data_IF_829501307133
#
_entry.id   IF_829501307133
#
_cell.length_a   1.000
_cell.length_b   1.000
_cell.length_c   1.000
_cell.angle_alpha   90.00
_cell.angle_beta   90.00
_cell.angle_gamma   90.00
#
_symmetry.space_group_name_H-M   'P 1'
#
loop_
_entity.id
_entity.type
_entity.pdbx_description
1 polymer ?
#
# COMPACT_ATOMS: atom_id res chain seq x y z
N UNK A 1 -8.50 11.96 -1.48
CA UNK A 1 -7.52 11.48 -2.21
C UNK A 1 -6.55 11.39 -1.21
N UNK A 2 -5.45 10.30 -1.01
CA UNK A 2 -4.55 10.53 -1.09
C UNK A 2 -3.24 11.23 -1.19
N UNK A 3 -2.62 11.93 -0.38
CA UNK A 3 -1.43 12.88 -0.55
C UNK A 3 -0.43 12.32 0.45
N UNK A 4 -0.42 12.20 1.55
CA UNK A 4 0.36 10.96 2.13
C UNK A 4 0.01 10.17 2.69
N UNK A 5 0.50 9.28 2.46
CA UNK A 5 0.17 7.24 3.07
C UNK A 5 1.36 7.32 4.07
N UNK A 6 0.96 6.24 4.88
CA UNK A 6 1.57 5.25 6.01
C UNK A 6 1.62 4.23 5.69
N UNK A 7 2.33 3.58 5.24
CA UNK A 7 2.45 1.43 5.05
C UNK A 7 3.01 0.92 6.51
N UNK A 8 2.19 0.38 7.48
CA UNK A 8 3.13 -0.44 8.87
C UNK A 8 4.03 -1.77 7.58
N UNK A 9 5.20 -1.49 7.40
CA UNK A 9 5.86 -2.71 6.61
C UNK A 9 6.46 -4.07 7.59
N UNK A 10 5.87 -4.22 8.89
CA UNK A 10 6.66 -5.32 9.75
C UNK A 10 5.82 -4.92 10.98
N UNK A 11 6.20 -6.49 11.88
CA UNK A 11 5.34 -7.01 13.25
C UNK A 11 6.23 -7.42 13.96
N UNK A 12 7.57 -6.89 13.43
CA UNK A 12 8.71 -7.60 14.62
C UNK A 12 9.43 -6.09 15.22
N UNK A 13 9.25 -5.96 16.05
CA UNK A 13 9.87 -4.59 16.97
C UNK A 13 11.06 -4.97 18.08
N UNK A 14 11.84 -5.02 18.08
CA UNK A 14 12.81 -4.78 19.32
C UNK A 14 12.70 -4.24 20.43
N UNK A 15 12.58 -5.52 21.56
CA UNK A 15 12.24 -5.39 22.94
C UNK A 15 10.87 -5.43 22.70
N UNK A 16 10.15 -5.43 21.55
CA UNK A 16 7.91 -5.50 21.89
C UNK A 16 8.34 -7.55 22.13
N UNK A 17 7.11 -7.63 23.42
CA UNK A 17 7.34 -9.26 23.56
C UNK A 17 6.24 -9.19 22.48
N UNK A 18 5.71 -10.71 21.96
CA UNK A 18 3.98 -11.23 21.25
C UNK A 18 2.87 -10.46 21.19
N UNK A 19 3.03 -10.67 22.72
CA UNK A 19 1.50 -9.51 23.15
C UNK A 19 1.28 -8.20 22.54
N UNK A 20 2.35 -7.70 22.80
CA UNK A 20 2.73 -6.33 22.71
C UNK A 20 2.64 -6.08 20.99
N UNK A 21 2.29 -6.81 20.66
CA UNK A 21 2.79 -6.48 18.95
C UNK A 21 1.84 -5.38 18.60
N UNK A 22 0.29 -6.11 18.61
CA UNK A 22 -0.80 -5.16 18.29
C UNK A 22 -0.77 -3.98 18.82
N UNK A 23 -0.55 -3.76 20.00
CA UNK A 23 -0.60 -2.14 20.80
C UNK A 23 0.10 -1.36 20.09
N UNK A 24 1.98 -1.59 19.90
CA UNK A 24 2.67 -1.27 18.95
C UNK A 24 2.23 -0.84 17.51
N UNK A 25 1.19 -1.50 17.13
CA UNK A 25 0.77 -1.21 15.53
C UNK A 25 -0.17 -0.25 15.72
N UNK A 26 -1.28 -0.26 16.95
CA UNK A 26 -1.86 0.40 16.87
C UNK A 26 -1.45 2.17 17.34
N UNK A 27 -0.12 1.91 17.82
CA UNK A 27 0.30 2.96 18.61
C UNK A 27 1.35 4.09 17.09
N UNK A 28 1.37 2.91 16.14
CA UNK A 28 1.90 3.52 14.74
C UNK A 28 1.23 3.99 14.03
N UNK A 29 -0.07 3.66 13.50
CA UNK A 29 -1.69 4.37 13.24
C UNK A 29 -2.04 5.47 13.49
N UNK A 30 -2.02 5.31 15.25
CA UNK A 30 -2.73 6.89 15.75
C UNK A 30 -1.33 7.54 15.36
N UNK A 31 0.02 7.30 15.54
CA UNK A 31 0.86 8.63 15.25
C UNK A 31 0.67 9.02 14.05
N UNK A 32 0.50 8.42 12.83
CA UNK A 32 -0.16 8.77 11.40
C UNK A 32 -0.90 9.49 11.23
N UNK A 33 -2.53 9.30 12.00
CA UNK A 33 -3.63 10.18 12.08
C UNK A 33 -3.31 11.24 12.40
N UNK A 34 -2.06 11.46 13.63
CA UNK A 34 -2.09 12.97 14.53
C UNK A 34 -0.67 13.44 13.30
N UNK A 35 -0.27 12.96 12.64
CA UNK A 35 1.01 14.22 12.24
C UNK A 35 0.94 14.12 10.52
N UNK A 36 -0.26 14.18 10.11
CA UNK A 36 -1.14 14.68 8.71
C UNK A 36 -0.99 13.43 7.99
N UNK A 37 -0.77 12.11 7.98
CA UNK A 37 -0.96 11.26 7.22
C UNK A 37 -3.02 11.32 7.07
N UNK A 38 -2.98 11.10 5.46
CA UNK A 38 -4.72 10.41 5.25
C UNK A 38 -4.84 9.08 5.05
N UNK A 39 -3.93 8.38 4.96
CA UNK A 39 -4.10 7.08 4.97
C UNK A 39 -3.58 6.00 5.98
N UNK A 40 -3.67 5.11 6.08
CA UNK A 40 -3.06 3.49 7.32
C UNK A 40 -2.59 2.87 6.11
N UNK A 41 -2.10 1.80 5.56
CA UNK A 41 -1.83 1.02 4.79
C UNK A 41 -1.16 -0.10 5.75
N UNK A 42 -1.64 -1.76 5.45
CA UNK A 42 -0.65 -2.91 5.70
C UNK A 42 -0.40 -3.36 4.33
N UNK A 43 0.88 -4.28 4.35
CA UNK A 43 0.55 -5.25 3.40
C UNK A 43 -0.07 -6.53 3.26
N UNK A 44 -0.45 -6.93 1.83
CA UNK A 44 -1.48 -8.02 1.95
C UNK A 44 -0.63 -9.49 1.55
N UNK A 45 0.53 -9.47 2.33
CA UNK A 45 1.19 -10.64 2.52
C UNK A 45 0.72 -11.60 3.80
N UNK A 46 1.73 -13.11 3.79
CA UNK A 46 1.02 -13.99 4.27
C UNK A 46 2.80 -14.14 5.29
N UNK A 47 3.26 -14.04 4.37
CA UNK A 47 5.20 -13.85 5.07
C UNK A 47 5.58 -12.35 4.71
N UNK A 48 7.05 -12.49 5.36
CA UNK A 48 7.39 -11.27 5.37
C UNK A 48 8.52 -10.94 3.94
N UNK A 49 8.46 -9.83 3.65
CA UNK A 49 8.96 -9.83 2.10
C UNK A 49 10.79 -9.66 2.58
N UNK A 50 11.39 -9.86 1.32
CA UNK A 50 12.93 -10.00 1.20
C UNK A 50 13.21 -8.58 1.27
N UNK A 51 14.13 -7.94 2.18
CA UNK A 51 14.42 -6.45 2.42
C UNK A 51 13.76 -6.18 3.30
N UNK A 52 13.17 -6.62 4.07
CA UNK A 52 11.99 -6.22 5.28
C UNK A 52 12.56 -7.15 6.64
N UNK A 53 12.51 -8.34 6.41
CA UNK A 53 12.66 -9.12 7.30
C UNK A 53 12.57 -10.31 6.70
N UNK A 54 12.61 -11.75 6.93
CA UNK A 54 12.96 -13.50 7.11
C UNK A 54 11.20 -13.99 6.31
N UNK A 55 11.01 -14.84 5.82
CA UNK A 55 9.66 -15.02 5.93
C UNK A 55 9.19 -15.71 7.15
N UNK A 56 10.03 -16.55 7.94
CA UNK A 56 9.20 -16.49 9.16
C UNK A 56 9.32 -15.37 10.24
N UNK A 57 9.53 -14.51 10.22
CA UNK A 57 8.70 -13.03 10.58
C UNK A 57 7.14 -13.27 10.85
N UNK A 58 7.18 -12.45 12.20
CA UNK A 58 5.78 -12.49 11.80
C UNK A 58 4.74 -11.45 11.16
N UNK A 59 3.82 -12.25 10.64
CA UNK A 59 2.97 -11.41 9.86
C UNK A 59 1.68 -11.42 9.87
N UNK A 60 0.77 -10.52 10.03
CA UNK A 60 -0.65 -10.29 10.69
C UNK A 60 -1.54 -10.27 8.81
N UNK A 61 -2.52 -11.42 9.04
CA UNK A 61 -3.82 -11.16 8.00
C UNK A 61 -4.02 -9.54 7.77
N UNK A 62 -3.93 -9.18 6.55
CA UNK A 62 -4.39 -8.10 6.13
C UNK A 62 -5.48 -7.63 6.56
N UNK A 63 -6.64 -8.03 6.11
CA UNK A 63 -8.25 -7.55 6.47
C UNK A 63 -8.64 -7.68 7.99
N UNK A 64 -8.04 -8.54 8.32
CA UNK A 64 -8.51 -8.85 10.37
C UNK A 64 -7.61 -7.82 10.78
N UNK A 65 -6.17 -7.38 10.52
CA UNK A 65 -5.68 -6.12 10.90
C UNK A 65 -6.29 -4.80 10.73
N UNK A 66 -6.95 -4.50 9.40
CA UNK A 66 -6.82 -3.24 8.89
C UNK A 66 -8.45 -2.87 9.64
N UNK A 67 -9.50 -4.03 9.83
CA UNK A 67 -10.73 -4.18 10.71
C UNK A 67 -10.50 -3.78 12.02
N UNK A 68 -9.94 -4.19 13.03
CA UNK A 68 -9.04 -3.86 13.98
C UNK A 68 -8.87 -2.22 14.34
N UNK A 69 -7.37 -1.93 13.12
CA UNK A 69 -7.12 -0.34 13.00
C UNK A 69 -8.57 0.53 12.97
N UNK A 70 -9.50 -0.33 12.18
CA UNK A 70 -10.55 0.91 11.87
C UNK A 70 -11.07 1.27 13.29
N UNK A 71 -11.15 0.74 14.19
CA UNK A 71 -11.43 0.51 15.69
C UNK A 71 -11.25 1.89 16.38
N UNK A 72 -9.17 1.65 16.48
CA UNK A 72 -8.60 3.10 16.83
C UNK A 72 -8.19 3.97 16.63
N UNK A 73 -9.09 4.20 14.84
CA UNK A 73 -8.64 5.26 14.28
C UNK A 73 -9.85 6.18 13.86
N UNK A 74 -9.75 7.53 13.73
CA UNK A 74 -11.47 8.08 13.40
C UNK A 74 -11.02 9.14 12.16
N UNK A 75 -9.97 8.84 11.49
CA UNK A 75 -10.24 10.26 10.62
C UNK A 75 -9.25 9.49 9.10
N UNK A 76 -8.23 9.08 9.44
CA UNK A 76 -7.19 8.24 8.19
C UNK A 76 -7.88 7.23 7.57
N UNK A 77 -7.92 7.12 6.48
CA UNK A 77 -8.53 6.12 5.33
C UNK A 77 -7.66 5.01 5.77
N UNK A 78 -8.46 3.66 5.35
CA UNK A 78 -7.92 2.00 5.59
C UNK A 78 -7.45 0.94 4.25
N UNK A 79 -6.48 1.05 3.86
CA UNK A 79 -6.19 0.10 2.61
C UNK A 79 -5.16 -1.17 2.80
N UNK A 80 -5.13 -2.15 1.82
CA UNK A 80 -4.02 -2.91 1.65
C UNK A 80 -3.43 -1.93 0.45
N UNK A 81 -2.06 -2.17 1.08
CA UNK A 81 -1.16 -1.76 0.07
C UNK A 81 -0.32 -2.86 -0.45
N UNK A 82 -0.63 -3.57 -1.52
CA UNK A 82 -1.73 -3.87 -2.30
C UNK A 82 -2.44 -5.17 -2.06
N UNK A 83 -4.01 -5.12 -1.72
CA UNK A 83 -4.54 -6.79 -1.77
C UNK A 83 -3.86 -7.56 -2.95
N UNK A 84 -3.41 -8.44 -2.97
CA UNK A 84 -2.84 -9.41 -3.99
C UNK A 84 -4.40 -10.47 -4.27
N UNK A 85 -4.79 -10.21 -5.76
CA UNK A 85 -6.15 -10.73 -6.34
C UNK A 85 -5.66 -11.58 -6.44
N UNK A 86 -4.64 -12.61 -6.08
CA UNK A 86 -5.00 -14.00 -6.85
C UNK A 86 -5.16 -14.55 -4.97
N UNK A 87 -5.57 -14.02 -4.07
CA UNK A 87 -5.59 -14.82 -2.78
C UNK A 87 -7.20 -14.93 -2.29
N UNK A 88 -7.97 -14.32 -2.89
CA UNK A 88 -9.17 -14.37 -2.59
C UNK A 88 -9.91 -14.38 -4.11
N UNK A 89 -11.63 -14.78 -3.59
CA UNK A 89 -12.37 -14.43 -4.58
C UNK A 89 -13.12 -13.25 -4.76
N UNK A 90 -13.02 -12.94 -6.03
CA UNK A 90 -13.13 -10.98 -6.14
C UNK A 90 -14.79 -10.85 -5.25
N UNK A 91 -15.67 -11.73 -5.89
CA UNK A 91 -17.35 -11.16 -4.72
C UNK A 91 -16.92 -10.99 -3.47
N UNK A 92 -16.03 -12.01 -2.90
CA UNK A 92 -15.72 -12.13 -1.42
C UNK A 92 -14.77 -11.16 -1.03
N UNK A 93 -14.21 -10.66 -1.71
CA UNK A 93 -13.71 -9.52 -1.81
C UNK A 93 -14.51 -8.15 -1.47
N UNK A 94 -15.06 -7.99 -2.82
CA UNK A 94 -16.12 -6.89 -2.46
C UNK A 94 -16.96 -6.61 -1.31
N UNK A 95 -17.29 -8.33 -0.69
CA UNK A 95 -18.12 -8.39 0.95
C UNK A 95 -16.75 -7.68 1.69
N UNK A 96 -15.38 -7.93 1.90
CA UNK A 96 -14.71 -7.70 2.36
C UNK A 96 -14.62 -6.15 2.83
N UNK A 97 -14.42 -5.85 1.51
CA UNK A 97 -13.88 -4.07 1.73
C UNK A 97 -15.31 -3.84 2.15
N UNK A 98 -16.25 -4.12 1.71
CA UNK A 98 -17.84 -3.13 2.10
C UNK A 98 -17.89 -3.55 3.73
N UNK A 99 -17.73 -4.04 4.63
CA UNK A 99 -17.26 -4.86 5.78
C UNK A 99 -16.55 -3.84 6.02
N UNK A 100 -15.10 -3.60 5.76
CA UNK A 100 -14.29 -2.65 6.20
C UNK A 100 -15.04 -1.18 6.39
N UNK A 101 -15.53 -0.80 5.17
CA UNK A 101 -16.10 0.43 4.82
C UNK A 101 -17.05 0.49 6.09
N UNK A 102 -17.95 -0.52 6.19
CA UNK A 102 -18.69 -0.20 7.26
C UNK A 102 -18.40 -0.40 8.86
N UNK A 103 -17.49 -0.90 9.29
CA UNK A 103 -16.47 -0.68 10.53
C UNK A 103 -15.70 0.65 11.07
N UNK A 104 -15.19 0.85 9.70
CA UNK A 104 -14.70 2.13 9.66
C UNK A 104 -14.97 3.56 9.29
N UNK A 105 -16.32 3.72 8.94
CA UNK A 105 -17.88 4.60 8.92
C UNK A 105 -17.11 5.47 7.63
N UNK A 106 -16.94 4.35 6.47
CA UNK A 106 -16.62 5.22 5.20
C UNK A 106 -15.29 5.28 5.05
N UNK A 107 -14.18 4.57 5.35
CA UNK A 107 -13.14 4.88 5.28
C UNK A 107 -12.16 4.07 4.53
N UNK A 108 -12.48 3.55 4.52
CA UNK A 108 -12.29 2.08 3.39
C UNK A 108 -11.44 2.59 2.11
N UNK A 109 -10.74 1.83 1.27
CA UNK A 109 -10.06 1.80 0.29
C UNK A 109 -9.60 0.69 -0.61
N UNK A 110 -10.12 0.70 -1.72
CA UNK A 110 -9.84 -0.52 -2.47
C UNK A 110 -8.39 -0.46 -2.82
N UNK A 111 -7.18 -1.43 -2.26
CA UNK A 111 -5.81 -1.13 -2.76
C UNK A 111 -6.07 -2.64 -3.53
N UNK A 112 -5.55 -2.70 -4.75
CA UNK A 112 -5.42 -3.81 -5.65
C UNK A 112 -4.29 -3.82 -6.32
N UNK A 113 -3.61 -5.25 -6.81
CA UNK A 113 -2.67 -5.61 -7.44
C UNK A 113 -2.91 -6.83 -8.42
N UNK A 114 -2.24 -7.07 -9.40
CA UNK A 114 -2.12 -8.92 -9.65
C UNK A 114 -1.24 -9.30 -8.70
N UNK A 115 -0.94 -9.26 -7.74
CA UNK A 115 0.06 -10.33 -7.08
C UNK A 115 1.52 -10.64 -7.66
N UNK A 116 2.21 -11.01 -6.89
CA UNK A 116 3.51 -11.31 -7.30
C UNK A 116 4.53 -12.07 -6.62
N UNK A 117 4.16 -12.30 -5.13
CA UNK A 117 4.63 -12.89 -4.44
C UNK A 117 4.59 -14.99 -4.15
N UNK A 118 5.32 -16.07 -5.31
CA UNK A 118 5.30 -16.81 -5.47
C UNK A 118 5.15 -17.76 -4.63
N UNK A 119 6.55 -17.60 -3.69
CA UNK A 119 6.37 -18.23 -2.14
C UNK A 119 5.11 -18.45 -1.57
N UNK A 120 4.41 -17.15 -1.55
CA UNK A 120 2.91 -17.47 -0.68
C UNK A 120 2.23 -18.50 -1.12
N UNK A 121 2.17 -18.19 -2.54
CA UNK A 121 1.05 -18.87 -3.74
C UNK A 121 1.38 -20.54 -3.13
N UNK A 122 2.40 -21.10 -3.61
CA UNK A 122 3.61 -22.40 -3.79
C UNK A 122 2.90 -23.07 -1.93
N UNK A 123 3.48 -22.39 -0.93
CA UNK A 123 3.32 -22.71 0.20
C UNK A 123 1.80 -22.87 0.88
N UNK A 124 0.76 -21.77 0.18
CA UNK A 124 -0.60 -21.98 0.89
C UNK A 124 -1.27 -22.92 0.07
N UNK A 125 -1.09 -23.30 -1.53
CA UNK A 125 -1.82 -23.93 -2.22
C UNK A 125 -2.56 -23.27 -2.98
N UNK A 126 -1.85 -21.89 -3.24
CA UNK A 126 -2.84 -20.85 -4.23
C UNK A 126 -2.45 -21.15 -5.46
N UNK A 127 -3.02 -20.83 -6.53
CA UNK A 127 -2.50 -21.23 -7.89
C UNK A 127 -2.22 -20.31 -7.96
N UNK A 128 -0.61 -19.81 -8.34
CA UNK A 128 0.47 -18.73 -8.53
C UNK A 128 0.08 -18.18 -9.99
N UNK A 129 -0.29 -18.72 -10.83
CA UNK A 129 -0.34 -18.20 -12.83
C UNK A 129 0.63 -17.90 -13.33
N UNK A 130 0.71 -17.93 -14.82
CA UNK A 130 2.12 -16.84 -15.49
C UNK A 130 1.10 -15.35 -14.97
N UNK A 131 2.43 -14.62 -15.40
CA UNK A 131 2.37 -13.05 -15.56
C UNK A 131 1.00 -12.49 -16.26
N UNK A 132 1.07 -13.10 -17.14
CA UNK A 132 -0.44 -12.84 -18.10
C UNK A 132 -1.72 -13.24 -17.67
N UNK A 133 -1.73 -14.71 -17.24
CA UNK A 133 -3.12 -14.44 -16.61
C UNK A 133 -3.20 -14.20 -15.40
N UNK A 134 -2.59 -13.19 -14.36
CA UNK A 134 -2.58 -13.00 -12.52
C UNK A 134 -3.17 -11.47 -13.51
N UNK A 135 -3.06 -10.93 -14.51
CA UNK A 135 -3.06 -9.39 -15.13
C UNK A 135 -5.44 -9.93 -16.01
N UNK A 136 -5.47 -11.02 -16.33
CA UNK A 136 -6.36 -11.27 -16.83
C UNK A 136 -7.35 -11.90 -15.76
N UNK A 137 -7.06 -12.33 -14.65
CA UNK A 137 -7.79 -12.24 -13.19
C UNK A 137 -8.30 -11.29 -12.39
N UNK A 138 -6.73 -10.29 -12.94
CA UNK A 138 -7.54 -8.65 -12.07
C UNK A 138 -8.03 -8.22 -12.97
N UNK A 139 -8.66 -8.28 -14.33
CA UNK A 139 -9.24 -7.54 -15.31
C UNK A 139 -10.71 -8.13 -14.94
N UNK A 140 -11.03 -9.58 -14.69
CA UNK A 140 -11.78 -10.38 -14.48
C UNK A 140 -12.92 -9.83 -13.01
N UNK A 141 -11.70 -9.55 -12.05
CA UNK A 141 -11.81 -9.45 -10.85
C UNK A 141 -12.44 -8.06 -10.75
N UNK A 142 -12.04 -7.17 -11.33
CA UNK A 142 -12.25 -5.83 -11.37
C UNK A 142 -13.82 -5.40 -12.03
N UNK A 143 -14.14 -6.29 -13.27
CA UNK A 143 -15.56 -6.14 -13.70
C UNK A 143 -16.58 -6.82 -12.66
N UNK A 144 -16.35 -7.49 -11.50
CA UNK A 144 -17.28 -8.26 -10.84
C UNK A 144 -17.04 -6.99 -9.46
N UNK A 145 -15.89 -6.60 -8.75
CA UNK A 145 -15.85 -5.73 -7.82
C UNK A 145 -16.40 -4.52 -7.84
N UNK A 146 -16.14 -3.89 -8.88
CA UNK A 146 -16.68 -2.21 -9.23
C UNK A 146 -17.94 -2.32 -9.38
N UNK A 147 -19.16 -3.57 -9.40
CA UNK A 147 -19.96 -3.32 -9.81
C UNK A 147 -21.02 -3.47 -8.76
N UNK A 148 -20.30 -4.43 -7.88
CA UNK A 148 -20.95 -4.75 -6.64
C UNK A 148 -20.83 -3.94 -5.61
N UNK A 149 -19.58 -3.28 -5.30
CA UNK A 149 -18.87 -1.48 -4.59
C UNK A 149 -20.11 -0.97 -5.19
N UNK A 150 -20.95 -0.51 -6.47
CA UNK A 150 -22.18 0.46 -6.83
C UNK A 150 -23.13 0.34 -6.64
N UNK A 151 -23.41 -0.98 -5.59
CA UNK A 151 -25.17 -1.58 -6.00
C UNK A 151 -25.87 -2.27 -7.30
N UNK A 152 -24.65 -2.91 -7.91
CA UNK A 152 -25.29 -3.31 -9.48
C UNK A 152 -24.91 -5.00 -8.78
N UNK A 153 -25.94 -6.19 -9.60
CA UNK A 153 -25.70 -7.21 -9.32
C UNK A 153 -25.06 -8.44 -10.98
N UNK A 154 -23.56 -8.19 -10.75
CA UNK A 154 -23.00 -8.91 -12.25
C UNK A 154 -22.97 -10.16 -11.69
N UNK A 155 -23.02 -10.79 -13.27
CA UNK A 155 -23.09 -11.69 -13.77
C UNK A 155 -22.25 -11.87 -14.38
N UNK A 156 -21.08 -12.72 -14.35
CA UNK A 156 -19.65 -12.94 -15.57
C UNK A 156 -19.26 -14.25 -15.62
N UNK A 157 -19.61 -15.17 -16.93
CA UNK A 157 -18.77 -16.18 -17.26
C UNK A 157 -17.49 -16.14 -17.75
N UNK A 158 -16.62 -16.10 -16.85
CA UNK A 158 -15.05 -15.25 -17.30
C UNK A 158 -14.24 -16.36 -17.51
N UNK A 159 -12.79 -16.48 -18.00
CA UNK A 159 -12.00 -17.44 -18.37
C UNK A 159 -11.73 -18.13 -16.51
N UNK A 160 -11.83 -17.31 -16.17
CA UNK A 160 -10.84 -17.49 -14.53
C UNK A 160 -11.93 -17.16 -13.30
N UNK A 161 -13.37 -16.59 -13.68
CA UNK A 161 -14.38 -16.45 -12.50
C UNK A 161 -15.52 -16.11 -13.41
N UNK A 162 -16.61 -17.03 -12.84
CA UNK A 162 -17.84 -17.27 -12.53
C UNK A 162 -18.48 -16.51 -11.50
N UNK A 163 -19.49 -15.62 -11.32
CA UNK A 163 -20.64 -15.50 -10.87
C UNK A 163 -21.28 -15.20 -11.64
N UNK A 164 -22.86 -14.88 -10.51
CA UNK A 164 -24.10 -15.33 -11.23
C UNK A 164 -25.37 -14.26 -10.14
N UNK A 165 -25.44 -13.23 -10.98
CA UNK A 165 -26.05 -12.10 -9.96
C UNK A 165 -25.99 -12.19 -8.55
N UNK A 166 -24.30 -11.23 -8.75
CA UNK A 166 -23.62 -11.54 -7.14
C UNK A 166 -24.41 -10.24 -6.40
N UNK A 167 -24.44 -10.44 -5.13
CA UNK A 167 -25.38 -9.40 -4.10
C UNK A 167 -24.75 -8.80 -3.13
N UNK A 168 -24.13 -7.75 -2.63
CA UNK A 168 -23.35 -7.12 -2.34
C UNK A 168 -24.21 -6.17 -0.81
N UNK A 169 -25.05 -6.65 -0.25
CA UNK A 169 -25.27 -6.45 1.11
C UNK A 169 -25.19 -6.61 2.20
N UNK A 170 -25.18 -5.37 3.48
CA UNK A 170 -25.02 -4.47 2.89
C UNK A 170 -24.37 -3.00 1.57
N UNK A 171 -24.82 -2.14 1.24
CA UNK A 171 -24.38 -1.35 -0.02
C UNK A 171 -23.32 -0.67 0.88
N UNK A 172 -22.07 -0.26 0.22
CA UNK A 172 -21.06 0.46 0.67
C UNK A 172 -21.43 2.16 1.02
N UNK A 173 -20.86 2.68 2.50
CA UNK A 173 -21.80 3.97 3.03
C UNK A 173 -21.42 5.15 2.32
N UNK A 174 -20.11 4.79 1.40
CA UNK A 174 -19.70 5.79 0.04
C UNK A 174 -19.28 5.23 -0.98
N UNK A 175 -18.57 6.11 -1.77
CA UNK A 175 -18.05 5.54 -2.75
C UNK A 175 -16.37 5.12 -2.12
N UNK A 176 -16.20 4.03 -2.20
CA UNK A 176 -15.06 3.57 -1.98
C UNK A 176 -13.65 3.54 -3.03
N UNK A 177 -12.88 4.51 -3.07
CA UNK A 177 -11.81 4.94 -3.83
C UNK A 177 -11.03 3.70 -4.41
N UNK A 178 -10.29 3.41 -5.57
CA UNK A 178 -10.05 2.16 -5.97
C UNK A 178 -8.67 2.19 -6.28
N UNK A 179 -7.84 1.74 -5.37
CA UNK A 179 -6.31 2.10 -5.82
C UNK A 179 -5.25 1.18 -6.49
N UNK A 180 -4.56 0.93 -8.12
CA UNK A 180 -3.75 0.21 -8.45
C UNK A 180 -2.47 0.11 -8.06
N UNK A 181 -1.46 -0.74 -8.02
CA UNK A 181 -0.38 -0.52 -7.72
C UNK A 181 0.34 -1.19 -8.45
N UNK A 182 1.64 -0.36 -8.69
CA UNK A 182 2.53 -1.04 -9.89
C UNK A 182 2.99 -0.25 -11.07
N UNK A 183 3.76 -0.20 -11.71
CA UNK A 183 4.62 0.82 -12.66
C UNK A 183 4.62 0.17 -13.88
N UNK A 184 4.09 -1.39 -14.20
CA UNK A 184 4.04 -1.22 -15.49
C UNK A 184 3.34 -0.77 -16.65
N UNK A 185 3.56 0.07 -17.61
CA UNK A 185 3.43 0.51 -18.34
C UNK A 185 2.25 0.23 -19.43
N UNK A 186 2.24 -1.20 -19.90
CA UNK A 186 1.42 -1.64 -20.83
C UNK A 186 0.63 -2.25 -19.94
N UNK A 187 0.37 -3.02 -19.00
CA UNK A 187 -0.47 -3.52 -18.59
C UNK A 187 -1.27 -2.99 -17.21
N UNK A 188 -0.35 -2.55 -16.05
CA UNK A 188 -0.93 -1.96 -14.98
C UNK A 188 -1.21 -0.48 -15.70
N UNK A 189 -0.41 0.28 -15.93
CA UNK A 189 -0.75 1.93 -16.24
C UNK A 189 -2.49 1.49 -16.87
N UNK A 190 -2.10 0.73 -17.79
CA UNK A 190 -4.12 1.12 -18.83
C UNK A 190 -5.13 0.47 -18.10
N UNK A 191 -4.75 -0.62 -16.93
CA UNK A 191 -5.60 -0.74 -16.25
C UNK A 191 -6.24 0.36 -14.68
N UNK A 192 -5.18 1.30 -14.42
CA UNK A 192 -5.12 2.27 -13.84
C UNK A 192 -6.28 3.48 -14.74
N UNK A 193 -5.71 3.92 -16.14
CA UNK A 193 -6.50 4.94 -16.97
C UNK A 193 -8.21 4.14 -16.74
N UNK A 194 -8.38 2.80 -16.86
CA UNK A 194 -9.26 2.11 -17.18
C UNK A 194 -10.61 2.35 -15.78
N UNK A 195 -10.03 1.61 -14.45
CA UNK A 195 -10.33 1.10 -13.58
C UNK A 195 -10.22 2.21 -11.93
N UNK A 196 -9.10 2.82 -11.79
CA UNK A 196 -8.54 3.47 -11.09
C UNK A 196 -9.02 4.69 -10.70
N UNK A 197 -8.97 5.08 -9.44
CA UNK A 197 -9.10 6.20 -8.70
C UNK A 197 -7.78 6.86 -8.55
N UNK A 198 -7.23 6.04 -8.26
CA UNK A 198 -5.88 6.16 -7.98
C UNK A 198 -4.71 5.23 -7.95
N UNK A 199 -3.16 5.93 -8.21
CA UNK A 199 -2.05 4.87 -8.87
C UNK A 199 -1.00 4.86 -7.86
N UNK A 200 -0.59 3.51 -7.26
CA UNK A 200 0.75 3.68 -6.64
C UNK A 200 1.94 3.30 -7.16
N UNK A 201 2.85 4.05 -7.32
CA UNK A 201 3.93 3.78 -8.25
C UNK A 201 4.90 2.73 -7.55
N UNK A 202 5.75 2.00 -8.21
CA UNK A 202 6.93 1.29 -7.47
C UNK A 202 8.12 1.74 -8.42
N UNK A 203 8.66 2.82 -8.44
CA UNK A 203 9.73 2.76 -9.92
C UNK A 203 10.85 4.07 -8.94
N UNK A 204 11.96 3.90 -10.17
CA UNK A 204 12.27 5.19 -9.07
C UNK A 204 12.23 6.55 -9.81
N UNK A 205 13.10 7.73 -8.88
CA UNK A 205 11.93 9.08 -9.20
C UNK A 205 12.50 9.78 -10.58
N UNK A 206 13.69 9.10 -11.16
CA UNK A 206 14.16 9.38 -12.71
C UNK A 206 12.66 8.74 -13.59
N UNK A 207 12.40 7.90 -12.80
CA UNK A 207 11.32 6.93 -13.99
C UNK A 207 9.83 7.25 -14.00
N UNK A 208 9.75 8.56 -12.87
CA UNK A 208 8.63 9.55 -12.91
C UNK A 208 7.94 9.49 -14.12
N UNK A 209 8.45 10.86 -14.48
CA UNK A 209 8.10 11.03 -15.82
C UNK A 209 7.48 10.45 -17.03
N UNK A 210 8.12 9.39 -17.30
CA UNK A 210 8.02 8.65 -17.96
C UNK A 210 6.70 7.40 -17.70
N UNK A 211 6.43 7.13 -17.01
CA UNK A 211 5.86 6.61 -16.20
C UNK A 211 3.92 7.35 -16.24
N UNK A 212 4.28 8.82 -16.01
CA UNK A 212 3.15 9.47 -15.93
C UNK A 212 2.66 9.92 -17.61
N UNK A 213 3.61 9.79 -18.74
CA UNK A 213 3.45 9.71 -20.19
C UNK A 213 2.61 8.56 -20.20
N UNK A 214 2.79 7.29 -19.92
CA UNK A 214 2.33 6.43 -20.29
C UNK A 214 0.93 6.46 -20.01
N UNK A 215 0.83 6.49 -19.09
CA UNK A 215 -0.59 6.84 -17.95
C UNK A 215 -1.81 7.96 -18.72
N UNK A 216 -0.94 8.97 -19.37
CA UNK A 216 -2.04 9.55 -19.81
C UNK A 216 -2.04 9.47 -21.38
N UNK A 217 -1.06 8.70 -22.20
CA UNK A 217 -1.55 8.16 -23.20
C UNK A 217 -2.79 7.10 -23.22
N UNK A 218 -2.80 6.19 -22.32
CA UNK A 218 -3.85 5.15 -21.68
C UNK A 218 -4.86 5.79 -21.63
N UNK A 219 -4.96 7.11 -20.81
CA UNK A 219 -6.05 7.91 -20.96
C UNK A 219 -6.88 8.90 -22.15
N UNK A 220 -5.60 9.24 -22.81
CA UNK A 220 -6.47 9.81 -24.06
C UNK A 220 -7.09 8.49 -25.26
N UNK A 221 -6.47 7.46 -25.07
CA UNK A 221 -6.98 6.43 -25.97
C UNK A 221 -8.50 6.10 -25.24
N UNK A 222 -8.39 5.99 -23.79
CA UNK A 222 -9.77 5.62 -23.91
C UNK A 222 -10.98 6.88 -23.42
N UNK A 223 -10.39 8.11 -23.51
CA UNK A 223 -11.33 9.43 -24.03
C UNK A 223 -11.14 9.85 -21.78
N UNK A 224 -10.41 9.05 -21.05
CA UNK A 224 -10.70 9.87 -19.70
C UNK A 224 -10.07 11.01 -19.62
N UNK A 225 -10.33 11.73 -18.42
CA UNK A 225 -9.29 12.86 -18.06
C UNK A 225 -8.46 12.57 -17.07
N UNK A 226 -7.17 12.60 -17.50
CA UNK A 226 -6.38 12.24 -16.47
C UNK A 226 -6.25 13.13 -15.08
N UNK A 227 -6.75 13.94 -15.06
CA UNK A 227 -6.94 14.48 -13.55
C UNK A 227 -8.23 13.91 -12.63
N UNK A 228 -8.88 13.26 -12.87
CA UNK A 228 -9.46 11.88 -12.18
C UNK A 228 -8.70 10.93 -11.51
N UNK A 229 -7.20 10.88 -12.02
CA UNK A 229 -6.66 10.04 -10.81
C UNK A 229 -5.60 10.76 -10.34
N UNK A 230 -5.46 10.60 -9.08
CA UNK A 230 -4.24 10.77 -8.58
C UNK A 230 -3.22 9.72 -8.39
N UNK A 231 -1.76 9.87 -9.03
CA UNK A 231 -0.77 9.26 -8.56
C UNK A 231 0.19 9.40 -7.27
N UNK A 232 0.52 8.53 -6.67
CA UNK A 232 1.43 8.54 -5.29
C UNK A 232 2.19 7.43 -5.62
N UNK A 233 3.84 7.55 -4.72
CA UNK A 233 4.49 6.55 -4.98
C UNK A 233 5.11 5.60 -3.51
N UNK A 234 5.15 4.72 -3.74
CA UNK A 234 5.55 3.80 -2.60
C UNK A 234 6.93 4.27 -2.24
N UNK A 235 7.36 4.75 -1.04
CA UNK A 235 8.24 5.54 -0.21
C UNK A 235 9.39 4.31 0.40
N UNK A 236 10.10 3.45 0.39
CA UNK A 236 11.15 2.98 1.78
C UNK A 236 11.73 4.15 2.46
N UNK A 237 11.77 4.72 3.30
CA UNK A 237 12.31 5.63 4.27
C UNK A 237 12.93 5.06 5.63
N UNK A 238 13.84 6.26 5.92
CA UNK A 238 14.24 5.74 7.06
C UNK A 238 15.03 7.34 7.79
N UNK A 239 13.82 7.75 8.88
CA UNK A 239 14.10 9.21 8.98
C UNK A 239 14.61 9.19 10.52
N UNK A 240 15.68 10.31 11.53
CA UNK A 240 15.92 10.45 12.64
C UNK A 240 15.91 12.45 12.39
N UNK A 241 16.17 12.50 13.52
CA UNK A 241 16.29 13.68 13.93
C UNK A 241 17.25 14.49 13.29
N UNK A 242 18.13 13.46 13.69
CA UNK A 242 19.93 14.05 12.90
C UNK A 242 19.72 13.16 11.78
N UNK A 243 20.61 12.95 10.63
CA UNK A 243 21.37 12.08 10.09
C UNK A 243 21.98 10.84 10.38
N UNK A 244 22.59 11.36 11.33
CA UNK A 244 23.63 10.36 12.15
C UNK A 244 22.89 9.44 12.77
N UNK A 245 21.64 10.12 13.48
CA UNK A 245 20.30 9.16 14.19
C UNK A 245 19.92 8.31 13.34
N UNK A 246 19.66 8.59 12.46
CA UNK A 246 18.72 8.01 11.04
C UNK A 246 19.84 6.57 10.81
N UNK A 247 21.25 7.07 10.49
CA UNK A 247 22.49 5.81 10.32
C UNK A 247 22.03 4.81 11.51
N UNK A 248 22.12 5.21 12.96
CA UNK A 248 22.49 4.43 14.00
C UNK A 248 21.49 3.72 14.09
N UNK A 249 20.07 4.22 13.80
CA UNK A 249 18.55 3.53 13.98
C UNK A 249 18.88 2.50 13.30
N UNK A 250 19.31 2.69 11.41
CA UNK A 250 19.61 1.76 10.54
C UNK A 250 20.30 0.61 10.86
N UNK A 251 21.29 0.90 11.26
CA UNK A 251 22.16 -0.23 11.61
C UNK A 251 21.74 -0.97 13.19
N UNK A 252 20.98 -0.73 14.28
CA UNK A 252 19.97 -0.91 14.98
C UNK A 252 19.44 -2.00 14.89
N UNK A 253 18.82 -1.99 13.80
CA UNK A 253 17.81 -2.45 13.15
C UNK A 253 18.25 -3.41 12.21
N UNK A 254 19.54 -3.36 11.55
CA UNK A 254 20.43 -4.65 10.92
C UNK A 254 20.43 -5.58 12.16
N UNK A 255 21.00 -5.12 13.32
CA UNK A 255 21.74 -5.90 14.37
C UNK A 255 20.69 -6.87 14.65
N UNK A 256 19.47 -5.87 14.94
CA UNK A 256 18.26 -6.78 15.21
C UNK A 256 17.83 -7.79 14.79
N UNK A 257 17.84 -7.76 13.29
CA UNK A 257 17.44 -8.74 12.70
C UNK A 257 18.38 -10.05 12.03
N UNK A 258 19.94 -9.45 12.81
CA UNK A 258 21.09 -9.99 12.73
C UNK A 258 21.79 -10.57 11.34
N UNK A 259 20.98 -9.49 10.09
CA UNK A 259 21.83 -8.73 8.73
C UNK A 259 23.13 -8.31 9.03
N UNK A 260 24.27 -9.18 8.07
CA UNK A 260 25.27 -8.46 8.17
C UNK A 260 25.30 -6.76 8.00
N UNK A 261 26.53 -6.21 8.56
CA UNK A 261 26.84 -4.65 7.99
C UNK A 261 26.35 -4.16 6.23
N UNK A 262 27.06 -4.90 5.80
CA UNK A 262 26.73 -4.82 3.94
C UNK A 262 25.74 -4.35 3.46
N UNK A 263 24.15 -4.88 4.67
CA UNK A 263 22.94 -4.86 4.01
C UNK A 263 22.39 -3.41 4.37
N UNK A 264 23.38 -2.87 5.74
CA UNK A 264 22.72 -1.72 5.69
C UNK A 264 23.23 -0.36 4.40
N UNK A 265 24.24 -0.87 3.88
CA UNK A 265 24.93 -0.07 2.87
C UNK A 265 24.02 -0.35 1.76
N UNK A 266 23.48 -1.59 1.54
CA UNK A 266 22.86 -1.56 0.20
C UNK A 266 21.43 -0.89 0.88
N UNK A 267 20.99 -0.96 2.13
CA UNK A 267 19.82 -0.27 2.35
C UNK A 267 19.27 1.61 2.22
N UNK A 268 20.94 1.92 2.52
CA UNK A 268 21.11 2.91 2.12
C UNK A 268 21.40 3.78 0.71
N UNK A 269 21.52 3.05 -0.34
CA UNK A 269 21.55 2.84 -1.66
C UNK A 269 20.10 3.15 -1.99
N UNK A 270 18.93 2.63 -1.26
CA UNK A 270 17.60 1.88 -1.69
C UNK A 270 16.51 3.28 -1.50
N UNK A 271 17.03 3.69 -0.07
CA UNK A 271 15.81 4.20 0.75
C UNK A 271 16.00 6.08 0.63
N UNK A 272 15.04 6.36 0.59
CA UNK A 272 14.99 7.76 1.10
C UNK A 272 15.24 8.14 3.04
N UNK A 273 16.64 8.47 2.74
CA UNK A 273 16.98 8.86 4.30
C UNK A 273 17.37 9.82 4.89
N UNK A 274 17.80 10.26 6.24
CA UNK A 274 18.16 11.35 6.66
C UNK A 274 17.59 11.97 8.00
N UNK A 275 18.06 13.15 8.46
CA UNK A 275 17.45 14.19 9.25
C UNK A 275 16.31 14.74 8.52
N UNK A 276 15.43 15.76 8.70
CA UNK A 276 13.87 16.04 8.57
C UNK A 276 13.95 16.73 7.24
N UNK A 277 15.38 17.71 7.17
CA UNK A 277 15.54 18.68 5.53
C UNK A 277 15.96 17.85 4.72
N UNK A 278 16.83 16.64 4.87
CA UNK A 278 17.38 15.81 3.42
C UNK A 278 15.78 15.09 3.13
N UNK A 279 15.50 14.33 3.83
CA UNK A 279 14.28 14.13 3.64
C UNK A 279 13.16 15.13 2.79
N UNK A 280 12.43 15.85 3.19
CA UNK A 280 12.24 16.82 2.85
C UNK A 280 12.36 17.35 1.23
N UNK A 281 14.08 17.20 1.11
CA UNK A 281 14.59 17.75 -0.29
C UNK A 281 13.90 16.46 -1.07
N UNK A 282 15.00 15.01 -1.36
CA UNK A 282 14.43 14.00 -1.62
C UNK A 282 12.68 13.73 -1.83
N UNK A 283 12.18 14.08 -1.39
CA UNK A 283 10.42 14.03 -1.17
C UNK A 283 10.22 15.39 -2.30
N UNK A 284 10.56 16.35 -2.16
CA UNK A 284 10.10 17.32 -3.44
C UNK A 284 10.62 16.91 -4.34
N UNK A 285 11.85 16.58 -4.80
CA UNK A 285 12.45 15.95 -5.67
C UNK A 285 11.40 14.98 -6.54
N UNK A 286 10.54 14.27 -5.83
CA UNK A 286 9.27 12.97 -6.73
C UNK A 286 8.23 14.00 -6.70
N UNK A 287 7.70 14.92 -5.88
CA UNK A 287 6.54 15.72 -6.24
C UNK A 287 7.03 16.57 -7.74
N UNK A 288 8.27 17.25 -7.76
CA UNK A 288 8.60 17.56 -8.58
C UNK A 288 8.63 17.06 -10.38
N UNK A 289 9.06 15.51 -9.90
CA UNK A 289 8.78 14.53 -11.00
C UNK A 289 7.11 14.75 -11.36
N UNK A 290 6.05 14.94 -10.84
CA UNK A 290 4.61 15.34 -11.29
C UNK A 290 4.23 13.79 -10.26
N UNK A 291 4.20 13.94 -8.97
CA UNK A 291 3.19 12.62 -8.33
C UNK A 291 2.43 13.59 -7.56
N UNK A 292 1.26 13.38 -7.65
CA UNK A 292 0.21 14.12 -6.28
C UNK A 292 1.21 13.69 -4.51
N UNK A 293 1.42 12.77 -4.17
CA UNK A 293 1.98 11.97 -3.09
C UNK A 293 2.67 11.01 -3.04
N UNK A 294 3.12 11.09 -1.64
CA UNK A 294 3.83 10.00 -1.57
C UNK A 294 2.98 8.71 -0.13
N UNK A 295 3.77 7.67 -0.05
CA UNK A 295 3.52 6.55 0.94
C UNK A 295 4.46 5.89 1.27
N UNK A 296 4.75 6.09 2.42
CA UNK A 296 5.90 5.44 3.21
C UNK A 296 6.07 4.75 4.26
N UNK A 297 6.71 3.57 3.87
CA UNK A 297 7.10 3.04 5.10
C UNK A 297 8.30 3.34 5.74
N UNK A 298 8.49 3.12 7.47
CA UNK A 298 9.85 3.60 8.14
C UNK A 298 10.31 1.82 8.10
N UNK A 299 10.95 1.91 7.97
CA UNK A 299 11.49 -0.13 8.43
C UNK A 299 12.39 -0.09 9.38
N UNK A 300 12.69 0.76 9.84
CA UNK A 300 13.88 0.98 11.02
C UNK A 300 13.40 0.70 11.99
N UNK A 301 12.35 2.20 12.20
CA UNK A 301 12.15 2.82 13.31
C UNK A 301 10.18 3.15 14.18
N UNK A 302 9.75 2.61 12.95
CA UNK A 302 8.30 2.81 12.68
C UNK A 302 7.18 2.24 14.03
N UNK A 303 8.25 1.59 14.48
CA UNK A 303 7.51 0.95 16.09
C UNK A 303 7.76 1.95 16.93
N UNK A 304 8.52 3.29 16.74
CA UNK A 304 8.75 4.34 17.88
C UNK A 304 7.26 5.36 17.31
N UNK A 305 6.28 5.85 18.06
CA UNK A 305 5.48 6.83 17.47
C UNK A 305 5.85 8.25 17.05
N UNK A 306 6.84 7.83 17.87
CA UNK A 306 7.60 9.85 17.74
C UNK A 306 8.30 10.11 15.93
N UNK A 307 8.98 8.89 15.64
CA UNK A 307 9.40 8.64 14.50
C UNK A 307 8.39 8.77 13.24
N UNK A 308 7.57 8.06 13.51
CA UNK A 308 5.99 8.27 12.61
C UNK A 308 5.01 9.80 12.49
N UNK A 309 5.19 10.60 13.53
CA UNK A 309 5.42 11.73 13.80
C UNK A 309 5.95 12.64 12.96
N UNK A 310 7.56 12.54 13.57
CA UNK A 310 8.57 13.18 12.79
C UNK A 310 8.33 13.12 11.22
N UNK A 311 8.28 12.10 10.55
CA UNK A 311 7.91 12.11 9.36
C UNK A 311 6.82 12.60 8.58
N UNK A 312 5.68 12.55 9.50
CA UNK A 312 4.20 12.72 8.99
C UNK A 312 4.61 14.08 8.80
N UNK A 313 5.01 14.74 9.82
CA UNK A 313 5.31 16.78 10.13
C UNK A 313 6.50 17.12 9.14
N UNK A 314 7.37 16.07 8.59
CA UNK A 314 8.36 16.21 7.46
C UNK A 314 7.73 16.42 6.31
N UNK A 315 7.08 14.96 6.18
CA UNK A 315 5.94 15.27 4.46
C UNK A 315 5.53 16.43 4.26
N UNK A 316 4.05 16.89 5.52
CA UNK A 316 3.23 17.42 5.19
C UNK A 316 3.70 19.12 4.97
N UNK A 317 4.83 19.21 5.57
CA UNK A 317 5.59 20.43 4.90
C UNK A 317 6.51 20.65 3.86
N UNK A 318 7.01 19.14 3.37
CA UNK A 318 7.45 19.07 1.72
C UNK A 318 6.73 19.52 0.82
N UNK A 319 5.27 18.41 1.32
CA UNK A 319 4.28 18.75 0.06
C UNK A 319 3.53 20.03 -0.38
N UNK A 320 3.12 20.77 0.99
CA UNK A 320 2.60 22.38 1.14
C UNK A 320 1.39 21.96 1.37
#
# INVERSE_FOLDING_TARGET
MTRLGYQIPNFDYPGVAPSGIFDTVVAQAKAAEASGFDRVFVMDHFYQLPGIGNPDDTMFECYTLLAALAQHTERVRLSALVTGNTYRNPAVLAKTITALDHVSHGRATLGIGSGWFELEHDSFGIPFNTFSERFEKLEEALNIILPMLRGERPSLDGKHYTVSDAINEPQPLSKIPVMIGGSGEKKTLRMVAQYADESNLTCSTEEIPRKLEALDAHCERLGRDRSEIKVTKLVMMAIGETHDQCVADLKAFAEFKGWPESVVDMMLGMLTYGGPDEVAEQVREMIDAGIDGVTVNLVSNGHNPEMVELAGRTLDAAIG
#
